data_IF_582398105694
#
_entry.id   IF_582398105694
#
_cell.length_a   1.000
_cell.length_b   1.000
_cell.length_c   1.000
_cell.angle_alpha   90.00
_cell.angle_beta   90.00
_cell.angle_gamma   90.00
#
_symmetry.space_group_name_H-M   'P 1'
#
loop_
_entity.id
_entity.type
_entity.pdbx_description
1 polymer ?
#
# COMPACT_ATOMS: atom_id res chain seq x y z
N UNK A 1 -32.05 -3.36 -18.86
CA UNK A 1 -31.67 -4.13 -17.80
C UNK A 1 -29.83 -4.62 -17.63
N UNK A 2 -29.40 -5.84 -18.68
CA UNK A 2 -28.00 -6.05 -18.30
C UNK A 2 -27.08 -5.22 -18.60
N UNK A 3 -27.34 -3.90 -19.71
CA UNK A 3 -26.51 -2.97 -20.13
C UNK A 3 -26.43 -1.83 -19.12
N UNK A 4 -27.65 -1.54 -18.56
CA UNK A 4 -27.97 -0.31 -17.32
C UNK A 4 -26.96 -1.05 -16.20
N UNK A 5 -27.45 -2.04 -15.71
CA UNK A 5 -26.68 -2.65 -14.64
C UNK A 5 -25.23 -2.96 -14.45
N UNK A 6 -24.57 -2.77 -16.32
CA UNK A 6 -23.34 -2.45 -16.26
C UNK A 6 -22.69 -1.02 -16.34
N UNK A 7 -23.47 -0.25 -16.96
CA UNK A 7 -22.81 0.95 -16.65
C UNK A 7 -23.00 1.65 -14.87
N UNK A 8 -24.39 1.35 -14.41
CA UNK A 8 -24.18 1.39 -12.77
C UNK A 8 -22.73 1.15 -11.93
N UNK A 9 -22.84 0.17 -12.49
CA UNK A 9 -21.63 -0.47 -12.13
C UNK A 9 -19.94 0.04 -12.49
N UNK A 10 -19.65 0.01 -13.34
CA UNK A 10 -18.97 0.65 -14.08
C UNK A 10 -18.92 2.50 -13.73
N UNK A 11 -19.94 3.29 -13.39
CA UNK A 11 -20.21 4.56 -12.87
C UNK A 11 -19.74 4.14 -10.83
N UNK A 12 -19.99 3.21 -10.44
CA UNK A 12 -19.83 2.81 -8.57
C UNK A 12 -18.10 2.45 -9.09
N UNK A 13 -17.86 1.95 -9.69
CA UNK A 13 -15.90 1.10 -10.17
C UNK A 13 -15.49 2.62 -10.36
N UNK A 14 -15.77 3.43 -11.45
CA UNK A 14 -14.82 4.67 -11.98
C UNK A 14 -15.17 5.96 -10.48
N UNK A 15 -14.89 5.34 -9.31
CA UNK A 15 -14.77 6.37 -8.16
C UNK A 15 -13.04 7.09 -8.03
N UNK A 16 -12.74 8.14 -8.40
CA UNK A 16 -11.59 8.66 -8.37
C UNK A 16 -10.48 8.28 -6.82
N UNK A 17 -11.51 7.82 -6.07
CA UNK A 17 -10.92 7.37 -4.54
C UNK A 17 -10.33 6.03 -5.07
N UNK A 18 -11.04 4.93 -6.32
CA UNK A 18 -10.39 3.71 -6.63
C UNK A 18 -9.07 4.11 -6.97
N UNK A 19 -8.40 4.84 -7.51
CA UNK A 19 -6.93 5.02 -8.38
C UNK A 19 -5.73 4.84 -7.44
N UNK A 20 -6.20 4.51 -5.97
CA UNK A 20 -5.45 4.23 -4.85
C UNK A 20 -5.11 3.00 -4.63
N UNK A 21 -5.95 2.00 -5.17
CA UNK A 21 -5.60 0.74 -5.29
C UNK A 21 -4.27 0.17 -5.46
N UNK A 22 -4.07 -0.53 -5.05
CA UNK A 22 -2.51 -1.38 -5.03
C UNK A 22 -3.03 -1.73 -6.14
N UNK A 23 -1.62 -1.90 -7.24
CA UNK A 23 -1.53 -3.15 -7.75
C UNK A 23 -0.93 -4.49 -7.64
N UNK A 24 -1.87 -5.61 -7.96
CA UNK A 24 -1.49 -6.74 -7.33
C UNK A 24 -1.39 -7.91 -8.78
N UNK A 25 -0.58 -8.36 -8.07
CA UNK A 25 -0.80 -9.41 -9.16
C UNK A 25 -1.17 -10.79 -8.65
N UNK A 26 -2.64 -11.68 -9.00
CA UNK A 26 -3.06 -12.60 -8.11
C UNK A 26 -3.45 -11.90 -6.42
N UNK A 27 -3.02 -12.80 -5.42
CA UNK A 27 -2.62 -12.40 -4.05
C UNK A 27 -1.46 -11.77 -3.67
N UNK A 28 -0.66 -11.99 -4.80
CA UNK A 28 1.45 -10.87 -4.37
C UNK A 28 0.60 -9.57 -4.67
N UNK A 29 1.55 -8.80 -3.79
CA UNK A 29 1.58 -7.39 -4.40
C UNK A 29 2.66 -7.16 -6.08
N UNK A 30 2.17 -6.41 -6.79
CA UNK A 30 3.27 -6.02 -8.15
C UNK A 30 4.34 -5.94 -7.87
N UNK A 31 5.02 -5.40 -6.53
CA UNK A 31 6.66 -5.18 -6.54
C UNK A 31 7.36 -6.19 -5.90
N UNK A 32 6.22 -7.31 -4.99
CA UNK A 32 7.32 -8.62 -5.20
C UNK A 32 7.22 -9.13 -6.51
N UNK A 33 6.43 -9.16 -7.40
CA UNK A 33 6.91 -9.95 -8.71
C UNK A 33 8.71 -9.57 -9.16
N UNK A 34 8.88 -8.45 -8.98
CA UNK A 34 10.48 -8.75 -9.22
C UNK A 34 11.04 -9.71 -8.16
N UNK A 35 11.16 -9.81 -7.03
CA UNK A 35 11.57 -10.56 -6.36
C UNK A 35 11.38 -12.20 -6.78
N UNK A 36 10.14 -12.20 -7.19
CA UNK A 36 10.16 -13.38 -8.18
C UNK A 36 10.81 -14.06 -8.97
N UNK A 37 10.98 -12.99 -10.01
CA UNK A 37 11.56 -12.78 -11.17
C UNK A 37 13.28 -13.18 -10.75
N UNK A 38 13.76 -12.90 -9.74
CA UNK A 38 14.92 -12.75 -9.04
C UNK A 38 15.29 -14.52 -8.83
N UNK A 39 14.22 -15.22 -8.41
CA UNK A 39 14.12 -16.33 -7.84
C UNK A 39 13.65 -17.63 -8.80
N UNK A 40 13.55 -16.75 -10.09
CA UNK A 40 13.22 -17.28 -11.31
C UNK A 40 14.55 -17.28 -12.18
N UNK A 41 15.20 -16.78 -12.14
CA UNK A 41 16.36 -16.26 -12.85
C UNK A 41 18.06 -16.82 -12.24
N UNK A 42 17.57 -17.20 -10.74
CA UNK A 42 18.34 -17.72 -9.69
C UNK A 42 17.90 -18.40 -8.47
N UNK A 43 17.90 -19.67 -9.08
CA UNK A 43 17.15 -21.03 -8.13
C UNK A 43 18.04 -21.09 -6.99
N UNK A 44 18.31 -20.48 -6.07
CA UNK A 44 19.41 -20.41 -4.88
C UNK A 44 18.40 -20.65 -3.99
N UNK A 45 18.87 -21.04 -2.84
CA UNK A 45 18.13 -21.54 -1.68
C UNK A 45 17.83 -20.10 -0.63
N UNK A 46 19.32 -19.29 -1.01
CA UNK A 46 19.10 -18.04 -0.42
C UNK A 46 18.02 -17.15 -1.09
N UNK A 47 17.90 -17.01 -2.12
CA UNK A 47 17.00 -16.06 -2.62
C UNK A 47 15.80 -16.34 -2.72
N UNK A 48 15.45 -17.67 -2.84
CA UNK A 48 14.14 -18.34 -2.03
C UNK A 48 13.83 -17.72 -0.69
N UNK A 49 14.66 -17.89 -0.05
CA UNK A 49 14.25 -17.12 1.53
C UNK A 49 14.30 -15.28 1.30
N UNK A 50 15.09 -15.34 0.75
CA UNK A 50 14.38 -13.60 0.73
C UNK A 50 13.19 -13.45 -0.21
N UNK A 51 12.96 -14.15 -1.05
CA UNK A 51 11.31 -14.12 -1.66
C UNK A 51 10.60 -14.21 -0.41
N UNK A 52 10.31 -15.61 0.38
CA UNK A 52 9.81 -15.41 1.41
C UNK A 52 9.70 -14.40 2.27
N UNK A 53 10.78 -13.72 2.66
CA UNK A 53 10.58 -13.07 3.85
C UNK A 53 10.17 -11.33 3.08
N UNK A 54 10.53 -11.41 1.85
CA UNK A 54 9.82 -9.92 1.19
C UNK A 54 8.32 -10.36 0.99
N UNK A 55 7.53 -11.25 0.48
CA UNK A 55 6.27 -11.67 0.65
C UNK A 55 5.56 -11.02 2.67
N UNK A 56 6.12 -12.06 3.71
CA UNK A 56 5.78 -11.87 4.60
C UNK A 56 5.68 -10.80 4.93
N UNK A 57 6.65 -9.38 4.78
CA UNK A 57 6.80 -8.31 4.69
C UNK A 57 5.29 -7.61 4.44
N UNK A 58 5.70 -8.10 3.47
CA UNK A 58 4.29 -7.18 2.37
C UNK A 58 2.90 -7.75 3.03
N UNK A 59 3.05 -9.14 3.70
CA UNK A 59 1.63 -9.52 4.40
C UNK A 59 1.35 -8.97 5.63
N UNK A 60 2.41 -8.58 6.09
CA UNK A 60 2.21 -7.86 7.57
C UNK A 60 2.04 -6.66 7.61
N UNK A 61 2.31 -5.65 6.37
CA UNK A 61 1.73 -4.38 6.46
C UNK A 61 0.18 -4.08 5.95
N UNK A 62 0.06 -5.18 4.76
CA UNK A 62 -1.34 -5.48 4.33
C UNK A 62 -2.30 -5.32 5.47
N UNK A 63 -1.88 -6.34 6.89
CA UNK A 63 -2.74 -6.48 7.69
C UNK A 63 -3.15 -5.17 8.41
N UNK A 64 -1.73 -4.17 7.96
CA UNK A 64 -1.87 -2.86 8.89
C UNK A 64 -2.75 -2.12 7.77
N UNK A 65 -3.42 -1.86 7.00
CA UNK A 65 -4.10 -1.51 5.79
C UNK A 65 -2.83 -0.56 4.91
N UNK A 66 -1.64 -0.45 5.57
CA UNK A 66 -0.65 0.01 4.96
C UNK A 66 -0.45 -0.26 3.47
N UNK A 67 -0.04 0.87 2.52
CA UNK A 67 0.72 0.09 0.90
C UNK A 67 2.15 0.47 1.62
N UNK A 68 3.03 0.06 0.64
CA UNK A 68 4.30 0.54 0.54
C UNK A 68 4.45 1.34 0.60
N UNK A 69 4.56 2.48 -0.02
CA UNK A 69 4.75 4.07 -0.36
C UNK A 69 4.41 4.33 1.08
N UNK A 70 3.45 4.16 2.08
CA UNK A 70 2.91 4.57 3.34
C UNK A 70 3.49 3.87 4.15
N UNK A 71 4.23 2.90 4.58
CA UNK A 71 4.68 1.85 4.97
C UNK A 71 6.14 2.74 5.18
N UNK A 72 6.62 3.30 3.97
CA UNK A 72 8.00 4.17 3.73
C UNK A 72 8.08 5.04 4.13
N UNK A 73 7.09 5.94 4.34
CA UNK A 73 6.75 7.03 5.00
C UNK A 73 6.91 7.21 6.40
N UNK A 74 5.65 6.05 6.72
CA UNK A 74 5.89 5.57 8.35
C UNK A 74 7.25 5.34 8.59
N UNK A 75 7.90 4.27 8.04
CA UNK A 75 8.95 3.65 8.96
C UNK A 75 10.26 5.23 8.77
N UNK A 76 9.85 6.33 7.87
CA UNK A 76 10.31 7.14 7.73
C UNK A 76 10.50 7.90 8.85
N UNK A 77 8.97 8.68 9.07
CA UNK A 77 9.08 9.55 10.20
C UNK A 77 9.25 8.34 11.57
N UNK A 78 9.02 7.35 11.54
CA UNK A 78 9.34 6.47 13.10
C UNK A 78 11.17 6.49 12.85
N UNK A 79 12.12 6.28 12.26
CA UNK A 79 13.35 6.72 12.15
C UNK A 79 13.61 8.36 12.77
N UNK A 80 13.06 9.30 12.21
CA UNK A 80 13.55 11.02 12.36
C UNK A 80 13.04 11.14 13.52
N UNK A 81 11.62 10.10 14.10
CA UNK A 81 11.02 10.47 15.77
C UNK A 81 10.34 11.41 15.60
N UNK A 82 9.65 12.13 16.88
CA UNK A 82 8.57 12.94 17.06
C UNK A 82 8.84 14.17 16.76
N UNK A 83 10.21 14.54 16.51
CA UNK A 83 10.44 16.08 16.85
C UNK A 83 10.21 16.67 15.51
N UNK A 84 8.93 17.53 15.13
CA UNK A 84 8.64 17.80 14.02
C UNK A 84 9.31 19.60 13.97
N UNK A 85 10.12 20.65 14.27
CA UNK A 85 10.57 22.11 14.33
C UNK A 85 9.43 23.03 13.90
N UNK A 86 9.15 22.06 12.19
CA UNK A 86 8.94 23.08 11.30
C UNK A 86 7.05 22.97 11.50
N UNK A 87 6.56 22.16 12.60
CA UNK A 87 5.13 22.17 12.81
C UNK A 87 4.12 22.87 13.47
N UNK A 88 3.69 24.07 12.65
CA UNK A 88 3.09 24.95 12.98
C UNK A 88 2.28 24.67 14.50
N UNK A 89 2.08 25.57 15.65
CA UNK A 89 1.13 25.36 16.37
C UNK A 89 -0.43 24.92 16.40
N UNK A 90 -0.94 25.68 14.95
CA UNK A 90 -2.05 25.33 14.51
C UNK A 90 -2.76 24.26 14.64
N UNK A 91 -1.84 23.00 14.56
CA UNK A 91 -1.98 21.62 14.00
C UNK A 91 -3.03 21.21 15.15
N UNK A 92 -3.26 21.63 16.30
CA UNK A 92 -3.89 21.11 17.67
C UNK A 92 -5.37 21.87 17.55
N UNK A 93 -5.70 22.50 16.44
CA UNK A 93 -7.16 23.11 15.93
C UNK A 93 -7.49 21.90 15.17
N UNK A 94 -8.12 21.09 15.54
CA UNK A 94 -9.12 19.84 15.52
C UNK A 94 -10.57 20.67 15.06
N UNK A 95 -10.48 20.69 13.53
CA UNK A 95 -11.65 20.58 12.96
C UNK A 95 -13.42 20.43 13.36
N UNK A 96 -13.56 20.96 14.42
CA UNK A 96 -15.06 20.25 14.50
C UNK A 96 -15.99 20.38 13.28
N UNK A 97 -16.51 19.12 13.19
CA UNK A 97 -17.77 19.54 11.90
C UNK A 97 -18.32 19.73 12.84
N UNK A 98 -19.22 21.12 11.84
CA UNK A 98 -20.47 21.75 12.29
C UNK A 98 -21.28 21.00 11.94
N UNK A 99 -21.98 20.48 12.62
CA UNK A 99 -23.46 19.75 12.40
C UNK A 99 -24.17 20.63 11.80
#
# INVERSE_FOLDING_TARGET
MAKEETEVVLIQTWHWRNSQKTPRFWRFDARAGLVLLLVVLFPRKWTIAVFLLVNITFWLLERKGLTFTAALRAMRVWLIGPKRPAYFWTDRRKLGDQE
#
